data_IF_525029103909
#
_entry.id   IF_525029103909
#
_cell.length_a   1.000
_cell.length_b   1.000
_cell.length_c   1.000
_cell.angle_alpha   90.00
_cell.angle_beta   90.00
_cell.angle_gamma   90.00
#
_symmetry.space_group_name_H-M   'P 1'
#
loop_
_entity.id
_entity.type
_entity.pdbx_description
1 polymer ?
#
# COMPACT_ATOMS: atom_id res chain seq x y z
N UNK A 1 -53.84 -24.66 55.37
CA UNK A 1 -54.62 -24.74 54.35
C UNK A 1 -53.44 -24.98 53.41
N UNK A 2 -53.20 -25.76 52.46
CA UNK A 2 -53.65 -26.16 50.85
C UNK A 2 -53.75 -25.06 50.12
N UNK A 3 -53.26 -24.77 49.47
CA UNK A 3 -52.37 -26.03 48.01
C UNK A 3 -51.72 -25.19 47.19
N UNK A 4 -51.09 -26.12 46.63
CA UNK A 4 -50.86 -26.79 45.12
C UNK A 4 -51.32 -25.58 44.29
N UNK A 5 -50.60 -25.48 43.25
CA UNK A 5 -49.62 -25.80 41.89
C UNK A 5 -48.84 -24.71 40.48
N UNK A 6 -47.89 -24.27 40.39
CA UNK A 6 -47.41 -25.51 39.13
C UNK A 6 -46.34 -24.29 38.83
N UNK A 7 -44.91 -24.60 38.83
CA UNK A 7 -44.44 -26.03 37.69
C UNK A 7 -44.14 -24.86 36.37
N UNK A 8 -42.70 -25.05 36.28
CA UNK A 8 -41.87 -25.33 35.03
C UNK A 8 -40.77 -25.28 35.08
N UNK A 9 -40.37 -26.27 34.90
CA UNK A 9 -38.89 -26.73 35.02
C UNK A 9 -37.93 -25.37 34.03
N UNK A 10 -36.62 -24.97 34.45
CA UNK A 10 -36.37 -24.10 33.67
C UNK A 10 -35.50 -25.45 32.49
N UNK A 11 -36.29 -25.35 31.21
CA UNK A 11 -35.68 -25.66 30.30
C UNK A 11 -34.52 -25.02 29.55
N UNK A 12 -33.01 -25.95 30.09
CA UNK A 12 -31.60 -25.34 29.41
C UNK A 12 -31.87 -25.51 27.79
N UNK A 13 -32.17 -24.36 27.38
CA UNK A 13 -32.28 -24.33 26.20
C UNK A 13 -31.31 -23.53 25.46
N UNK A 14 -29.98 -24.23 24.90
CA UNK A 14 -29.12 -24.05 24.15
C UNK A 14 -29.35 -23.30 22.70
N UNK A 15 -28.80 -21.84 22.51
CA UNK A 15 -29.23 -21.57 21.46
C UNK A 15 -28.63 -21.99 20.61
N UNK A 16 -29.40 -22.30 18.89
CA UNK A 16 -28.78 -22.75 17.67
C UNK A 16 -27.85 -21.97 16.97
N UNK A 17 -27.26 -23.00 16.27
CA UNK A 17 -25.64 -22.81 15.94
C UNK A 17 -25.69 -21.64 14.62
N UNK A 18 -27.13 -21.62 13.83
CA UNK A 18 -27.00 -20.72 12.78
C UNK A 18 -28.73 -19.52 12.71
N UNK A 19 -28.08 -18.57 12.95
CA UNK A 19 -29.61 -17.76 11.83
C UNK A 19 -30.47 -16.81 13.33
N UNK A 20 -29.89 -15.57 13.08
CA UNK A 20 -29.97 -14.29 13.39
C UNK A 20 -31.90 -14.23 14.25
N UNK A 21 -31.28 -13.39 15.46
CA UNK A 21 -32.55 -12.97 16.84
C UNK A 21 -32.65 -11.52 15.94
N UNK A 22 -33.08 -10.80 17.01
CA UNK A 22 -34.17 -9.33 16.14
C UNK A 22 -33.14 -8.56 16.20
N UNK A 23 -32.82 -7.56 14.86
CA UNK A 23 -32.24 -6.48 14.58
C UNK A 23 -31.02 -5.89 15.48
N UNK A 24 -30.22 -6.58 15.44
CA UNK A 24 -29.09 -6.40 16.43
C UNK A 24 -28.50 -4.40 15.30
N UNK A 25 -28.16 -3.48 15.69
CA UNK A 25 -27.80 -2.27 15.02
C UNK A 25 -26.07 -2.85 14.18
N UNK A 26 -26.48 -2.75 12.92
CA UNK A 26 -25.45 -3.30 12.10
C UNK A 26 -23.92 -2.55 12.76
N UNK A 27 -23.45 -3.61 13.61
CA UNK A 27 -22.14 -2.65 14.39
C UNK A 27 -21.13 -2.25 13.01
N UNK A 28 -20.91 -0.62 13.39
CA UNK A 28 -19.86 -0.29 12.97
C UNK A 28 -18.42 -1.15 12.49
N UNK A 29 -18.11 -1.27 11.13
CA UNK A 29 -17.53 -2.68 10.91
C UNK A 29 -15.88 -2.39 11.92
N UNK A 30 -16.16 -3.30 12.46
CA UNK A 30 -14.99 -3.43 13.56
C UNK A 30 -13.14 -3.26 12.98
N UNK A 31 -13.00 -2.05 12.70
CA UNK A 31 -11.51 -2.66 11.77
C UNK A 31 -10.44 -3.02 12.51
N UNK A 32 -9.85 -3.99 11.66
CA UNK A 32 -8.93 -4.78 11.97
C UNK A 32 -8.04 -4.38 13.10
N UNK A 33 -7.69 -5.10 14.02
CA UNK A 33 -6.65 -4.51 15.06
C UNK A 33 -4.81 -4.73 14.31
N UNK A 34 -5.02 -5.55 13.22
CA UNK A 34 -3.99 -5.23 12.28
C UNK A 34 -4.32 -6.04 10.65
N UNK A 35 -4.07 -5.13 9.76
CA UNK A 35 -4.52 -5.37 8.63
C UNK A 35 -3.35 -6.82 7.82
N UNK A 36 -3.58 -7.51 7.23
CA UNK A 36 -3.33 -8.74 6.65
C UNK A 36 -3.66 -8.73 5.31
N UNK A 37 -3.03 -10.07 4.67
CA UNK A 37 -3.66 -10.22 3.76
C UNK A 37 -4.78 -10.34 3.17
N UNK A 38 -5.52 -11.40 3.61
CA UNK A 38 -6.76 -11.92 4.12
C UNK A 38 -7.46 -10.52 4.12
N UNK A 39 -7.47 -9.36 4.68
CA UNK A 39 -8.29 -8.54 4.91
C UNK A 39 -8.57 -7.76 3.43
N UNK A 40 -7.59 -8.04 2.51
CA UNK A 40 -7.71 -7.35 1.13
C UNK A 40 -8.16 -8.19 0.24
N UNK A 41 -7.96 -9.96 0.56
CA UNK A 41 -8.93 -10.25 -0.29
C UNK A 41 -10.34 -10.39 -0.05
N UNK A 42 -10.32 -10.30 1.07
CA UNK A 42 -12.41 -9.83 2.31
C UNK A 42 -12.58 -8.53 0.98
N UNK A 43 -11.41 -7.80 0.92
CA UNK A 43 -12.18 -6.10 0.66
C UNK A 43 -12.48 -6.57 -1.09
N UNK A 44 -11.61 -7.05 -2.24
CA UNK A 44 -12.53 -7.57 -2.96
C UNK A 44 -13.51 -8.65 -3.43
N UNK A 45 -13.68 -9.48 -2.21
CA UNK A 45 -15.20 -10.37 -2.45
C UNK A 45 -16.06 -9.85 -2.21
N UNK A 46 -15.98 -8.84 -1.40
CA UNK A 46 -17.08 -7.72 -0.70
C UNK A 46 -17.22 -6.77 -1.12
N UNK A 47 -16.35 -6.79 -2.42
CA UNK A 47 -17.00 -4.99 -2.96
C UNK A 47 -16.09 -4.02 -2.30
N UNK A 48 -15.72 -4.00 -1.21
CA UNK A 48 -15.65 -2.80 -0.37
C UNK A 48 -13.73 -2.16 -1.10
N UNK A 49 -13.53 -0.93 -0.25
CA UNK A 49 -12.23 -0.45 -1.34
C UNK A 49 -11.61 -0.47 -0.31
N UNK A 50 -9.77 -0.32 0.07
CA UNK A 50 -9.02 0.25 0.67
C UNK A 50 -8.16 1.43 0.69
N UNK A 51 -7.60 2.42 1.57
CA UNK A 51 -6.52 2.93 1.08
C UNK A 51 -5.11 2.29 0.94
N UNK A 52 -3.91 3.36 0.07
CA UNK A 52 -2.72 2.65 0.40
C UNK A 52 -1.69 4.20 0.13
N UNK A 53 -1.24 4.15 1.24
CA UNK A 53 0.27 5.68 0.83
C UNK A 53 1.42 5.11 0.52
N UNK A 54 1.83 5.53 0.55
CA UNK A 54 3.64 5.50 0.74
C UNK A 54 4.15 5.78 2.19
N UNK A 55 4.99 5.62 2.18
CA UNK A 55 5.36 6.10 3.67
C UNK A 55 7.16 5.79 3.92
N UNK A 56 7.94 6.72 4.32
CA UNK A 56 9.80 6.46 4.26
C UNK A 56 9.76 6.33 5.82
N UNK A 57 9.46 7.43 6.55
CA UNK A 57 10.03 7.21 8.13
C UNK A 57 8.79 7.35 8.85
N UNK A 58 9.39 7.50 10.29
CA UNK A 58 8.17 7.09 11.60
C UNK A 58 7.04 8.08 11.63
N UNK A 59 6.81 9.33 11.41
CA UNK A 59 6.10 10.35 12.17
C UNK A 59 4.40 10.19 10.87
N UNK A 60 5.43 10.34 9.66
CA UNK A 60 4.63 10.08 8.60
C UNK A 60 3.57 8.23 8.38
N UNK A 61 4.28 7.26 8.83
CA UNK A 61 3.88 6.11 8.99
C UNK A 61 2.86 5.97 10.49
N UNK A 62 3.02 6.87 11.76
CA UNK A 62 2.26 6.68 12.40
C UNK A 62 1.03 7.38 12.51
N UNK A 63 1.43 8.78 11.52
CA UNK A 63 -0.04 9.40 11.04
C UNK A 63 -0.56 8.81 10.14
N UNK A 64 -0.56 7.97 9.28
CA UNK A 64 -1.08 7.39 8.29
C UNK A 64 -2.10 6.08 9.19
N UNK A 65 -0.72 5.51 9.80
CA UNK A 65 -1.60 3.78 10.62
C UNK A 65 -2.53 4.75 11.69
N UNK A 66 -2.53 5.60 12.30
CA UNK A 66 -3.48 6.41 13.27
C UNK A 66 -5.04 6.76 12.29
N UNK A 67 -5.19 7.49 10.82
CA UNK A 67 -5.54 8.22 10.31
C UNK A 67 -7.01 6.62 9.41
N UNK A 68 -6.09 5.18 9.53
CA UNK A 68 -6.96 4.60 8.90
C UNK A 68 -6.45 3.66 8.15
N UNK A 69 -5.16 4.47 7.13
CA UNK A 69 -4.69 3.51 6.12
C UNK A 69 -4.50 2.32 6.10
N UNK A 70 -4.70 1.41 5.25
CA UNK A 70 -4.70 -0.25 5.48
C UNK A 70 -3.55 -0.92 4.80
N UNK A 71 -2.73 0.15 4.37
CA UNK A 71 -1.16 -0.35 3.07
C UNK A 71 -0.27 1.04 3.33
N UNK A 72 0.75 0.86 3.56
CA UNK A 72 2.09 1.66 3.60
C UNK A 72 2.76 0.76 3.01
N UNK A 73 3.05 1.55 2.04
CA UNK A 73 4.33 1.35 0.92
C UNK A 73 5.30 1.88 0.92
N UNK A 74 6.60 1.44 1.06
CA UNK A 74 8.14 1.91 1.04
C UNK A 74 8.64 1.52 -0.10
N UNK A 75 8.00 2.39 -0.59
CA UNK A 75 8.42 2.50 -2.49
C UNK A 75 9.53 2.74 -2.90
N UNK A 76 10.14 2.55 -4.02
CA UNK A 76 11.84 2.85 -4.62
C UNK A 76 11.25 4.05 -4.98
N UNK A 77 10.26 4.77 -5.13
CA UNK A 77 9.66 6.06 -5.46
C UNK A 77 10.54 7.30 -4.28
N UNK A 78 10.75 6.74 -3.09
CA UNK A 78 12.01 7.22 -2.31
C UNK A 78 13.39 7.52 -2.67
N UNK A 79 13.53 7.32 -3.70
CA UNK A 79 14.48 7.39 -4.78
C UNK A 79 14.95 9.05 -4.93
N UNK A 80 13.20 9.62 -5.83
CA UNK A 80 12.99 10.72 -6.37
C UNK A 80 13.04 11.58 -4.65
N UNK A 81 11.71 10.71 -3.57
CA UNK A 81 11.17 12.03 -2.66
C UNK A 81 11.74 11.95 -1.40
N UNK A 82 13.04 11.15 -1.25
CA UNK A 82 13.47 11.05 0.00
C UNK A 82 15.24 11.46 -0.40
N UNK A 83 15.41 10.79 -1.41
CA UNK A 83 17.04 11.02 -1.96
C UNK A 83 17.52 11.76 -2.97
N UNK A 84 16.52 12.45 -3.62
CA UNK A 84 16.30 13.56 -4.82
C UNK A 84 17.20 13.13 -5.69
N UNK A 85 16.60 11.78 -6.49
CA UNK A 85 17.31 10.65 -7.41
C UNK A 85 16.49 11.78 -8.62
N UNK A 86 17.04 11.60 -9.87
CA UNK A 86 16.33 11.88 -10.46
C UNK A 86 14.83 10.74 -11.52
N UNK A 87 15.64 9.69 -11.11
CA UNK A 87 14.78 8.16 -11.18
C UNK A 87 14.66 7.13 -10.11
N UNK A 88 14.10 6.29 -10.28
CA UNK A 88 14.24 4.66 -9.22
C UNK A 88 14.91 4.11 -9.35
N UNK A 89 15.91 4.25 -10.52
CA UNK A 89 16.54 2.85 -10.81
C UNK A 89 18.35 3.31 -9.53
N UNK A 90 18.17 4.21 -8.83
CA UNK A 90 19.83 4.46 -8.40
C UNK A 90 19.47 3.70 -6.66
N UNK A 91 18.29 3.71 -6.56
CA UNK A 91 18.13 3.22 -5.28
C UNK A 91 18.05 1.91 -4.91
N UNK A 92 19.02 1.78 -3.72
CA UNK A 92 19.65 0.33 -3.52
C UNK A 92 18.78 -0.45 -2.09
N UNK A 93 18.96 -1.61 -2.35
CA UNK A 93 18.23 -2.94 -1.05
C UNK A 93 18.79 -2.01 0.01
N UNK A 94 19.99 -1.42 0.43
CA UNK A 94 20.85 -1.30 1.85
C UNK A 94 20.25 0.29 2.19
N UNK A 95 19.87 1.19 0.70
CA UNK A 95 18.78 2.38 1.11
C UNK A 95 17.65 2.27 1.85
N UNK A 96 17.11 1.21 1.23
CA UNK A 96 15.47 0.96 1.26
C UNK A 96 15.52 0.17 2.90
N UNK A 97 16.30 -0.67 3.05
CA UNK A 97 15.99 -1.44 4.55
C UNK A 97 15.85 -0.61 5.99
N UNK A 98 16.71 0.44 5.78
CA UNK A 98 16.14 1.47 6.97
C UNK A 98 15.13 2.39 6.77
N UNK A 99 14.89 2.91 6.10
CA UNK A 99 13.36 3.30 5.54
C UNK A 99 12.27 2.29 5.72
N UNK A 100 12.50 1.15 5.55
CA UNK A 100 11.45 -0.01 5.94
C UNK A 100 11.33 -0.22 7.25
N UNK A 101 12.28 -0.53 7.53
CA UNK A 101 12.41 -0.71 9.51
C UNK A 101 11.83 0.76 10.26
N UNK A 102 11.83 1.69 9.87
CA UNK A 102 11.12 2.64 10.90
C UNK A 102 9.92 2.93 10.17
N UNK A 103 9.34 2.48 9.19
CA UNK A 103 7.86 2.72 8.76
C UNK A 103 7.44 1.22 9.61
N UNK A 104 7.90 -0.03 9.52
CA UNK A 104 7.82 -1.03 10.11
C UNK A 104 7.16 -0.96 11.90
N UNK A 105 7.99 -0.33 12.05
CA UNK A 105 8.37 -0.01 13.96
C UNK A 105 6.92 0.68 14.24
N UNK A 106 6.46 1.44 12.95
CA UNK A 106 5.82 2.50 13.56
C UNK A 106 4.05 2.36 13.07
N UNK A 107 4.22 1.71 12.24
CA UNK A 107 2.48 1.22 11.56
C UNK A 107 2.39 -0.05 12.90
N UNK A 108 0.99 0.01 13.67
CA UNK A 108 0.64 -0.65 14.70
C UNK A 108 -0.65 -1.46 13.96
N UNK A 109 -1.11 -1.09 13.31
CA UNK A 109 -1.97 -1.88 12.34
C UNK A 109 -1.83 -2.38 10.82
N UNK A 110 -1.17 -0.73 10.39
CA UNK A 110 -1.05 -1.01 8.69
C UNK A 110 -0.11 -2.16 8.07
N UNK A 111 -0.77 -2.73 6.97
CA UNK A 111 0.05 -3.86 6.03
C UNK A 111 1.33 -2.77 5.57
N UNK A 112 2.49 -3.26 6.26
CA UNK A 112 3.60 -2.39 5.46
C UNK A 112 4.02 -3.50 4.36
N UNK A 113 3.88 -2.99 3.18
CA UNK A 113 4.42 -3.69 1.56
C UNK A 113 5.70 -2.76 1.44
N UNK A 114 6.94 -3.75 1.10
CA UNK A 114 8.52 -3.06 0.45
C UNK A 114 8.27 -3.86 -0.65
N UNK A 115 8.92 -2.22 -1.75
CA UNK A 115 9.46 -2.62 -3.18
C UNK A 115 10.73 -3.04 -2.90
N UNK A 116 11.51 -4.41 -3.71
CA UNK A 116 12.23 -4.79 -4.24
C UNK A 116 12.70 -3.79 -5.28
N UNK A 117 13.86 -3.22 -5.19
CA UNK A 117 14.18 -1.71 -6.02
C UNK A 117 15.36 -2.89 -7.24
N UNK A 118 15.38 -1.99 -8.23
CA UNK A 118 15.83 -2.10 -9.51
C UNK A 118 17.30 -2.69 -9.07
N UNK A 119 17.41 -4.35 -10.06
CA UNK A 119 18.46 -4.84 -10.12
C UNK A 119 18.47 -5.54 -8.92
N UNK A 120 17.75 -5.98 -8.00
CA UNK A 120 17.46 -6.80 -6.59
C UNK A 120 16.93 -8.61 -7.44
N UNK A 121 15.78 -8.46 -8.07
CA UNK A 121 15.17 -9.42 -8.54
C UNK A 121 15.37 -10.16 -9.77
N UNK A 122 15.37 -9.30 -10.74
CA UNK A 122 15.79 -9.30 -12.25
C UNK A 122 16.76 -10.90 -12.72
N UNK A 123 17.69 -11.11 -11.40
CA UNK A 123 18.51 -11.87 -12.37
C UNK A 123 18.18 -13.50 -12.16
N UNK A 124 17.80 -13.97 -11.52
CA UNK A 124 17.01 -14.92 -11.07
C UNK A 124 16.25 -15.20 -9.97
N UNK A 125 15.50 -16.07 -9.94
CA UNK A 125 14.31 -16.23 -8.40
C UNK A 125 14.87 -16.24 -7.30
N UNK A 126 16.60 -16.90 -6.61
CA UNK A 126 16.94 -17.12 -5.86
C UNK A 126 17.56 -16.01 -5.46
N UNK A 127 17.83 -14.52 -6.45
CA UNK A 127 18.11 -13.25 -6.19
C UNK A 127 17.14 -12.59 -5.52
N UNK A 128 15.79 -12.71 -6.34
CA UNK A 128 14.95 -12.03 -5.65
C UNK A 128 14.32 -12.64 -4.16
N UNK A 129 14.04 -13.78 -3.90
CA UNK A 129 13.69 -14.40 -2.94
C UNK A 129 15.40 -14.32 -1.38
N UNK A 130 16.24 -13.93 -2.09
CA UNK A 130 16.89 -13.42 -0.99
C UNK A 130 16.93 -12.15 -0.80
N UNK A 131 16.69 -11.29 -1.94
CA UNK A 131 16.08 -9.64 -1.28
C UNK A 131 15.18 -9.46 -1.05
N UNK A 132 14.02 -10.31 -0.78
CA UNK A 132 12.93 -10.15 -0.39
C UNK A 132 13.30 -10.97 1.46
N UNK A 133 13.88 -11.54 1.43
CA UNK A 133 14.24 -12.67 2.98
C UNK A 133 14.74 -10.96 3.71
N UNK A 134 15.55 -10.59 3.41
CA UNK A 134 16.16 -9.09 3.87
C UNK A 134 15.22 -7.89 4.38
N UNK A 135 14.28 -8.04 3.04
CA UNK A 135 12.93 -6.84 3.47
C UNK A 135 12.18 -6.58 4.71
N UNK A 136 11.58 -8.89 4.43
CA UNK A 136 11.11 -9.13 6.06
C UNK A 136 12.01 -9.37 7.15
N UNK A 137 13.21 -9.31 7.12
CA UNK A 137 14.01 -9.75 8.36
C UNK A 137 14.35 -8.79 8.99
N UNK A 138 15.53 -8.04 8.16
CA UNK A 138 16.18 -6.73 8.02
C UNK A 138 14.99 -5.45 8.69
N UNK A 139 14.41 -5.58 7.22
CA UNK A 139 13.22 -4.30 6.75
C UNK A 139 12.04 -4.35 7.78
N UNK A 140 11.56 -5.53 8.00
CA UNK A 140 10.61 -5.73 9.00
C UNK A 140 9.10 -5.53 8.32
N UNK A 141 9.29 -5.68 7.06
CA UNK A 141 8.24 -6.13 6.07
C UNK A 141 7.37 -6.99 6.15
N UNK A 142 5.93 -6.69 5.87
CA UNK A 142 4.83 -8.22 5.58
C UNK A 142 4.95 -8.78 4.37
N UNK A 143 5.32 -7.64 3.36
CA UNK A 143 5.11 -8.05 1.97
C UNK A 143 6.39 -7.05 1.21
N UNK A 144 6.55 -8.03 0.73
CA UNK A 144 7.25 -7.00 -1.13
C UNK A 144 6.64 -6.77 -2.35
N UNK A 145 6.66 -5.54 -3.05
CA UNK A 145 6.22 -5.61 -4.12
C UNK A 145 7.72 -5.88 -5.51
N UNK A 146 7.19 -6.36 -6.54
CA UNK A 146 8.35 -6.45 -7.74
C UNK A 146 7.15 -5.72 -8.92
N UNK A 147 8.17 -5.08 -10.09
CA UNK A 147 7.63 -4.79 -10.81
C UNK A 147 7.62 -5.48 -12.60
N UNK A 148 7.01 -6.10 -13.22
CA UNK A 148 6.91 -6.77 -14.47
C UNK A 148 5.89 -7.97 -14.50
N UNK A 149 5.42 -8.44 -15.53
CA UNK A 149 4.51 -9.19 -16.26
C UNK A 149 4.75 -10.33 -15.81
N UNK A 150 4.06 -11.51 -16.84
CA UNK A 150 3.94 -12.73 -16.72
C UNK A 150 5.54 -13.43 -16.92
N UNK A 151 6.56 -13.04 -17.33
CA UNK A 151 8.01 -13.49 -17.36
C UNK A 151 8.23 -13.53 -16.06
N UNK A 152 7.86 -12.67 -14.86
CA UNK A 152 8.56 -12.97 -13.36
C UNK A 152 7.53 -14.10 -12.91
N UNK A 153 6.77 -14.56 -13.28
CA UNK A 153 5.82 -15.60 -12.67
C UNK A 153 6.58 -16.77 -12.34
N UNK A 154 7.55 -17.33 -12.81
CA UNK A 154 8.42 -18.06 -11.90
C UNK A 154 8.65 -18.05 -10.44
N UNK A 155 9.24 -16.15 -10.79
CA UNK A 155 9.88 -15.47 -9.48
C UNK A 155 9.23 -15.57 -8.43
N UNK A 156 8.10 -14.75 -8.72
CA UNK A 156 7.03 -14.75 -8.06
C UNK A 156 6.79 -15.75 -6.97
N UNK A 157 6.50 -16.92 -8.21
CA UNK A 157 6.12 -18.53 -7.65
C UNK A 157 7.25 -19.31 -6.20
N UNK A 158 8.63 -18.26 -6.74
CA UNK A 158 9.58 -19.51 -6.10
C UNK A 158 9.76 -18.34 -4.70
N UNK A 159 9.25 -16.99 -4.53
CA UNK A 159 8.65 -16.03 -3.43
C UNK A 159 7.78 -16.41 -2.86
N UNK A 160 6.37 -17.14 -3.00
CA UNK A 160 5.80 -17.33 -2.11
C UNK A 160 6.07 -18.43 -1.48
N UNK A 161 6.84 -19.99 -2.37
CA UNK A 161 6.58 -20.99 -1.82
C UNK A 161 7.91 -20.66 -0.87
N UNK A 162 8.51 -19.77 -0.60
CA UNK A 162 9.35 -19.18 0.17
C UNK A 162 9.27 -18.59 1.43
N UNK A 163 7.90 -18.54 1.38
CA UNK A 163 6.71 -17.67 2.77
C UNK A 163 6.71 -15.95 2.38
N UNK A 164 7.14 -15.71 1.56
CA UNK A 164 7.12 -13.91 1.25
C UNK A 164 5.93 -13.95 0.51
N UNK A 165 4.91 -12.78 1.08
CA UNK A 165 4.07 -12.18 0.51
C UNK A 165 4.34 -11.94 -0.70
N UNK A 166 4.05 -11.29 -1.95
CA UNK A 166 4.62 -10.99 -3.28
C UNK A 166 3.23 -9.88 -3.50
N UNK A 167 3.27 -8.44 -3.82
CA UNK A 167 2.46 -7.58 -3.94
C UNK A 167 2.85 -7.38 -5.85
N UNK A 168 2.57 -8.06 -6.94
CA UNK A 168 2.63 -7.57 -8.13
C UNK A 168 2.29 -6.21 -8.73
N UNK A 169 3.16 -5.73 -9.96
CA UNK A 169 3.17 -3.97 -10.32
C UNK A 169 3.56 -4.59 -11.64
N UNK A 170 2.47 -4.22 -12.46
CA UNK A 170 1.85 -4.52 -13.84
C UNK A 170 1.59 -2.83 -14.95
N UNK A 171 1.99 -2.90 -15.98
CA UNK A 171 1.40 -1.71 -16.47
C UNK A 171 2.40 -0.64 -16.73
N UNK A 172 2.81 0.53 -16.48
CA UNK A 172 4.02 1.32 -16.42
C UNK A 172 4.79 0.67 -15.45
N UNK A 173 5.79 0.69 -14.93
CA UNK A 173 7.39 -0.30 -14.08
C UNK A 173 7.87 0.99 -14.17
N UNK A 174 8.39 1.81 -13.55
CA UNK A 174 9.29 3.17 -13.47
C UNK A 174 10.62 2.64 -13.71
N UNK A 175 10.66 1.35 -13.13
CA UNK A 175 12.30 0.68 -13.28
C UNK A 175 12.58 0.09 -14.76
N UNK A 176 11.85 0.15 -15.73
CA UNK A 176 11.62 -0.14 -17.09
C UNK A 176 11.32 1.35 -17.60
N UNK A 177 11.76 2.59 -17.18
CA UNK A 177 11.35 3.77 -17.60
C UNK A 177 12.19 4.41 -19.49
N UNK A 178 13.48 3.54 -19.31
CA UNK A 178 14.01 3.57 -20.51
C UNK A 178 13.50 2.42 -21.32
N UNK A 179 13.70 1.45 -21.41
CA UNK A 179 12.80 0.50 -21.86
C UNK A 179 11.42 1.06 -22.19
N UNK A 180 10.36 1.74 -21.43
CA UNK A 180 9.22 2.06 -21.80
C UNK A 180 9.49 3.72 -22.80
N UNK A 181 10.91 4.07 -22.50
CA UNK A 181 10.42 5.43 -23.47
C UNK A 181 9.57 6.64 -22.54
N UNK A 182 10.31 6.39 -21.17
CA UNK A 182 9.54 7.93 -20.17
C UNK A 182 8.18 7.11 -19.55
N UNK A 183 7.64 8.16 -19.39
CA UNK A 183 6.56 7.72 -18.30
C UNK A 183 5.11 7.94 -19.59
N UNK A 184 4.80 6.40 -19.76
CA UNK A 184 3.61 6.42 -21.00
C UNK A 184 2.60 5.25 -20.57
N UNK A 185 1.41 5.82 -20.75
CA UNK A 185 0.38 4.74 -20.59
C UNK A 185 0.34 3.66 -21.55
N UNK A 186 0.39 2.50 -20.60
CA UNK A 186 0.51 1.52 -21.15
C UNK A 186 -0.99 1.02 -20.74
N UNK A 187 -1.38 -0.86 -21.75
CA UNK A 187 -3.04 -0.95 -21.85
C UNK A 187 -3.83 -0.60 -23.15
N UNK A 188 -3.08 -0.01 -24.21
CA UNK A 188 -3.78 0.95 -25.10
C UNK A 188 -4.54 0.16 -26.12
N UNK A 189 -5.21 -0.34 -26.63
CA UNK A 189 -5.85 -0.90 -27.94
C UNK A 189 -5.61 -2.78 -27.69
N UNK A 190 -4.89 -3.10 -28.66
CA UNK A 190 -4.63 -4.62 -28.35
C UNK A 190 -3.84 -5.17 -27.20
N UNK A 191 -3.02 -4.05 -26.55
CA UNK A 191 -1.96 -4.15 -25.28
C UNK A 191 -3.28 -4.49 -24.20
N UNK A 192 -3.79 -4.12 -24.11
CA UNK A 192 -4.99 -4.66 -22.87
C UNK A 192 -5.16 -6.20 -22.45
N UNK A 193 -5.10 -6.99 -24.01
CA UNK A 193 -4.96 -8.49 -23.41
C UNK A 193 -3.60 -8.74 -22.84
N UNK A 194 -2.69 -7.90 -23.01
CA UNK A 194 -1.60 -8.85 -22.17
C UNK A 194 -1.55 -8.52 -21.46
N UNK A 195 -1.89 -7.11 -20.64
CA UNK A 195 -1.78 -6.49 -19.32
C UNK A 195 -2.88 -7.99 -18.64
N UNK A 196 -3.77 -8.35 -18.96
CA UNK A 196 -4.93 -9.66 -18.47
C UNK A 196 -4.30 -10.64 -18.31
N UNK A 197 -3.32 -10.96 -19.61
CA UNK A 197 -2.44 -12.05 -19.44
C UNK A 197 -1.29 -12.00 -18.23
N UNK A 198 -0.66 -11.12 -18.50
CA UNK A 198 0.16 -10.90 -17.13
C UNK A 198 -0.64 -10.94 -15.52
N UNK A 199 -1.32 -10.26 -15.81
CA UNK A 199 -1.94 -10.01 -14.23
C UNK A 199 -2.20 -11.46 -13.64
N UNK A 200 -2.80 -12.48 -14.81
CA UNK A 200 -3.38 -13.64 -14.56
C UNK A 200 -2.38 -14.79 -14.07
N UNK A 201 -0.94 -14.61 -14.87
CA UNK A 201 -0.25 -15.28 -15.04
C UNK A 201 0.58 -14.99 -13.24
N UNK A 202 0.66 -13.55 -12.94
CA UNK A 202 1.56 -13.30 -11.47
C UNK A 202 0.10 -13.64 -10.35
N UNK A 203 -1.24 -13.90 -10.46
CA UNK A 203 -2.22 -14.55 -9.85
C UNK A 203 -1.66 -15.97 -9.51
N UNK A 204 -1.55 -16.61 -10.96
CA UNK A 204 -1.61 -18.20 -10.94
C UNK A 204 -0.07 -18.39 -10.21
N UNK A 205 1.05 -17.49 -10.03
CA UNK A 205 2.13 -17.54 -9.39
C UNK A 205 1.90 -17.31 -8.16
N UNK A 206 0.71 -17.22 -7.60
CA UNK A 206 0.56 -16.69 -6.06
C UNK A 206 0.85 -15.33 -5.76
N UNK A 207 0.94 -14.04 -6.06
CA UNK A 207 0.77 -12.99 -5.99
C UNK A 207 -0.59 -12.33 -4.87
N UNK A 208 -0.52 -12.03 -4.08
CA UNK A 208 -1.76 -11.67 -3.64
C UNK A 208 -2.28 -10.52 -3.82
N UNK A 209 -1.67 -10.17 -4.31
CA UNK A 209 -2.56 -8.46 -4.95
C UNK A 209 -1.90 -7.79 -6.28
N UNK A 210 -2.18 -7.18 -7.55
CA UNK A 210 -1.66 -6.66 -8.36
C UNK A 210 -2.08 -5.07 -8.35
N UNK A 211 -1.16 -4.41 -8.63
CA UNK A 211 -0.95 -2.79 -8.77
C UNK A 211 -0.91 -2.65 -10.08
N UNK A 212 -1.25 -1.77 -10.68
CA UNK A 212 -1.81 -1.18 -11.93
C UNK A 212 -1.28 0.34 -12.11
N UNK A 213 -0.60 0.63 -12.84
CA UNK A 213 0.06 2.28 -12.98
C UNK A 213 0.15 2.55 -14.37
N UNK A 214 -0.47 4.09 -14.45
CA UNK A 214 -0.89 4.51 -15.86
C UNK A 214 -1.39 3.90 -16.82
N UNK A 215 -2.44 3.06 -16.51
CA UNK A 215 -3.31 1.70 -17.39
C UNK A 215 -4.87 2.90 -17.75
N UNK A 216 -5.01 2.60 -18.44
CA UNK A 216 -6.71 3.17 -18.80
C UNK A 216 -7.68 2.95 -18.40
N UNK A 217 -8.67 3.23 -17.60
CA UNK A 217 -9.74 3.10 -16.90
C UNK A 217 -10.62 1.98 -17.29
N UNK A 218 -10.37 1.93 -18.71
CA UNK A 218 -11.85 0.44 -19.24
C UNK A 218 -10.82 -1.05 -18.87
N UNK A 219 -9.47 -0.71 -19.72
CA UNK A 219 -8.09 -1.67 -19.52
C UNK A 219 -8.42 -2.24 -17.73
N UNK A 220 -8.11 -1.50 -16.97
CA UNK A 220 -7.54 -1.57 -15.73
C UNK A 220 -8.85 -2.14 -15.48
N UNK A 221 -10.20 -1.75 -15.35
CA UNK A 221 -11.32 -2.54 -15.00
C UNK A 221 -11.34 -3.80 -15.35
N UNK A 222 -11.38 -4.64 -16.56
CA UNK A 222 -11.16 -5.73 -17.14
C UNK A 222 -10.22 -6.85 -17.09
N UNK A 223 -8.96 -5.85 -16.16
CA UNK A 223 -7.88 -6.81 -15.60
C UNK A 223 -8.46 -6.76 -14.03
N UNK A 224 -9.03 -5.85 -13.51
CA UNK A 224 -10.00 -6.03 -12.14
C UNK A 224 -10.66 -7.49 -12.19
N UNK A 225 -11.65 -7.26 -13.28
CA UNK A 225 -12.68 -8.19 -13.55
C UNK A 225 -12.44 -9.65 -14.22
N UNK A 226 -11.02 -9.74 -14.15
CA UNK A 226 -10.44 -10.96 -14.74
C UNK A 226 -9.74 -11.64 -13.28
N UNK A 227 -9.55 -10.83 -12.61
CA UNK A 227 -8.87 -11.58 -11.55
C UNK A 227 -9.87 -11.61 -10.32
N UNK A 228 -8.87 -12.48 -9.23
CA UNK A 228 -9.70 -13.14 -7.76
C UNK A 228 -8.66 -12.54 -6.72
N UNK A 229 -7.68 -12.12 -7.18
CA UNK A 229 -7.23 -10.68 -5.61
C UNK A 229 -7.36 -9.71 -5.95
N UNK A 230 -7.15 -8.93 -5.19
CA UNK A 230 -7.62 -7.34 -5.11
C UNK A 230 -6.39 -6.76 -6.02
N UNK A 231 -7.03 -5.90 -6.82
CA UNK A 231 -5.94 -5.02 -7.25
C UNK A 231 -5.47 -3.66 -6.84
N UNK A 232 -4.59 -2.86 -6.89
CA UNK A 232 -4.34 -1.52 -6.15
C UNK A 232 -4.29 -0.31 -7.52
N UNK A 233 -4.90 0.78 -7.95
CA UNK A 233 -4.25 2.01 -9.33
C UNK A 233 -4.13 2.83 -8.63
N UNK A 234 -2.38 3.05 -9.36
CA UNK A 234 -2.11 4.38 -9.31
C UNK A 234 -2.12 5.10 -11.00
N UNK A 235 -3.56 6.16 -11.10
CA UNK A 235 -3.23 6.77 -12.76
C UNK A 235 -4.13 5.16 -13.61
N UNK A 236 -4.91 4.33 -12.75
CA UNK A 236 -5.46 3.32 -13.38
C UNK A 236 -7.34 3.48 -13.10
N UNK A 237 -7.85 4.52 -13.12
CA UNK A 237 -9.14 4.67 -13.04
C UNK A 237 -9.58 4.30 -11.27
N UNK A 238 -10.88 4.48 -10.86
CA UNK A 238 -11.68 3.70 -9.93
C UNK A 238 -12.18 2.29 -9.73
N UNK A 239 -11.95 1.83 -10.71
CA UNK A 239 -11.91 0.50 -10.66
C UNK A 239 -11.90 -0.90 -9.80
N UNK A 240 -10.71 -0.13 -9.75
CA UNK A 240 -9.47 -1.21 -8.79
C UNK A 240 -10.06 -1.60 -7.43
N UNK A 241 -9.87 -2.08 -6.21
CA UNK A 241 -10.18 -2.80 -5.17
C UNK A 241 -9.32 -1.56 -4.21
N UNK A 242 -8.33 -1.17 -4.45
CA UNK A 242 -7.48 -0.03 -3.78
C UNK A 242 -7.04 0.93 -4.90
N UNK A 243 -6.52 1.93 -4.01
CA UNK A 243 -5.77 3.40 -4.82
C UNK A 243 -4.42 3.55 -3.93
N UNK A 244 -3.52 3.57 -4.58
CA UNK A 244 -2.42 4.29 -4.49
C UNK A 244 -1.78 5.50 -4.62
N UNK A 245 -1.06 6.33 -3.26
CA UNK A 245 -0.71 7.84 -3.95
C UNK A 245 1.13 7.98 -3.29
N UNK A 246 1.46 8.35 -4.15
CA UNK A 246 3.04 8.68 -3.12
C UNK A 246 2.24 9.89 -2.18
N UNK A 247 2.77 9.48 -1.02
CA UNK A 247 2.15 11.11 -0.17
C UNK A 247 2.53 12.40 0.20
N UNK A 248 3.88 12.73 -0.59
CA UNK A 248 4.26 13.89 -0.93
C UNK A 248 3.40 14.28 -2.07
N UNK A 249 3.13 13.36 -2.83
CA UNK A 249 2.40 14.44 -4.30
C UNK A 249 0.97 14.50 -3.60
N UNK A 250 0.39 13.53 -2.70
CA UNK A 250 -1.07 13.68 -2.24
C UNK A 250 -1.06 15.08 -0.88
N UNK A 251 -0.31 14.51 -0.54
CA UNK A 251 -0.31 15.92 0.65
C UNK A 251 0.45 17.33 -0.21
N UNK A 252 0.69 17.85 -1.06
CA UNK A 252 1.08 19.09 -1.41
C UNK A 252 2.66 18.97 -1.05
N UNK A 253 3.13 18.33 -1.13
CA UNK A 253 4.80 19.13 -0.11
C UNK A 253 5.96 18.62 -1.57
N UNK A 254 5.77 17.83 -2.59
CA UNK A 254 5.99 17.74 -3.81
C UNK A 254 6.01 19.31 -4.42
N UNK A 255 6.50 20.17 -5.01
CA UNK A 255 6.54 21.07 -5.87
C UNK A 255 6.55 20.67 -7.55
N UNK A 256 6.27 21.71 -8.28
CA UNK A 256 5.86 21.74 -9.88
C UNK A 256 4.80 20.99 -10.10
N UNK A 257 4.98 20.67 -11.76
CA UNK A 257 3.65 20.15 -12.10
C UNK A 257 3.44 18.92 -11.35
N UNK A 258 2.26 18.65 -11.35
CA UNK A 258 0.99 17.31 -10.82
C UNK A 258 1.15 16.37 -11.95
N UNK A 259 1.57 15.28 -11.92
CA UNK A 259 0.83 14.52 -13.09
C UNK A 259 -1.05 14.40 -12.52
N UNK A 260 -1.63 13.91 -14.10
CA UNK A 260 -2.79 14.14 -14.05
C UNK A 260 -3.68 13.34 -13.03
N UNK A 261 -2.93 12.49 -12.81
CA UNK A 261 -3.91 11.03 -11.80
C UNK A 261 -3.69 11.54 -10.09
N UNK A 262 -2.81 12.74 -9.76
CA UNK A 262 -2.64 13.37 -8.62
C UNK A 262 -3.93 14.20 -8.25
N UNK A 263 -4.46 13.72 -7.13
CA UNK A 263 -5.17 14.86 -6.69
C UNK A 263 -4.34 15.06 -4.71
N UNK A 264 -3.96 17.08 -4.88
CA UNK A 264 -3.51 17.15 -4.06
C UNK A 264 -4.79 17.17 -2.31
N UNK A 265 -4.31 16.84 -1.20
CA UNK A 265 -5.27 17.19 -0.42
C UNK A 265 -5.26 18.38 0.87
N UNK A 266 -3.92 18.59 0.80
CA UNK A 266 -2.63 19.43 0.89
C UNK A 266 -1.92 20.23 0.46
N UNK A 267 -1.51 21.61 1.06
CA UNK A 267 -0.58 22.05 0.46
C UNK A 267 0.49 22.61 1.79
N UNK A 268 1.18 20.86 2.19
CA UNK A 268 2.35 21.16 3.28
C UNK A 268 3.79 21.91 3.07
N UNK A 269 3.64 22.30 1.73
CA UNK A 269 4.82 23.05 0.67
C UNK A 269 5.06 24.22 1.19
N UNK A 270 3.53 24.94 1.13
CA UNK A 270 3.64 26.28 1.68
C UNK A 270 3.41 26.30 2.93
N UNK A 271 2.87 25.80 3.87
CA UNK A 271 2.45 25.07 5.61
C UNK A 271 4.11 25.21 6.13
N UNK A 272 4.80 24.20 5.21
CA UNK A 272 6.19 24.31 6.28
C UNK A 272 7.21 25.33 5.45
N UNK A 273 6.70 25.86 4.45
CA UNK A 273 8.24 26.91 4.19
C UNK A 273 7.56 28.69 4.95
N UNK A 274 6.64 28.55 5.37
CA UNK A 274 6.09 29.95 6.14
C UNK A 274 6.29 29.48 7.27
N UNK A 275 5.97 28.17 7.93
CA UNK A 275 6.45 28.38 9.73
C UNK A 275 8.49 28.14 9.43
N UNK A 276 9.10 27.83 8.39
CA UNK A 276 10.35 28.21 8.31
C UNK A 276 10.98 29.42 8.47
N UNK A 277 10.57 30.29 7.51
CA UNK A 277 10.20 32.00 7.10
C UNK A 277 10.47 32.27 8.08
N UNK A 278 8.71 32.09 9.40
CA UNK A 278 8.78 32.92 10.35
C UNK A 278 9.66 32.62 11.75
N UNK A 279 10.53 31.02 11.64
CA UNK A 279 11.30 30.66 12.97
C UNK A 279 12.22 31.69 12.39
N UNK A 280 13.06 31.45 11.16
CA UNK A 280 13.89 32.19 10.79
C UNK A 280 13.99 33.86 10.75
N UNK A 281 12.74 34.19 11.08
CA UNK A 281 12.19 35.94 11.27
C UNK A 281 12.56 36.21 12.81
N UNK A 282 12.38 35.26 13.85
CA UNK A 282 11.96 35.09 15.06
C UNK A 282 13.53 35.01 14.89
N UNK A 283 14.28 34.34 14.80
CA UNK A 283 15.82 34.04 15.41
C UNK A 283 16.29 35.59 14.65
N UNK A 284 15.75 36.29 13.34
CA UNK A 284 17.06 37.05 12.86
C UNK A 284 16.94 38.37 14.04
N UNK A 285 15.44 38.73 14.02
CA UNK A 285 14.91 39.79 15.24
C UNK A 285 15.13 39.49 16.39
N UNK A 286 16.04 38.57 16.80
CA UNK A 286 16.06 38.15 18.60
C UNK A 286 14.74 38.00 19.21
N UNK A 287 13.38 37.81 18.47
CA UNK A 287 12.51 37.71 19.08
C UNK A 287 12.29 36.11 19.89
N UNK A 288 12.89 35.18 19.16
CA UNK A 288 13.50 33.69 19.56
C UNK A 288 14.84 33.31 20.25
N UNK A 289 15.00 32.92 21.25
CA UNK A 289 14.14 32.35 21.83
C UNK A 289 13.70 33.77 23.31
N UNK A 290 12.17 33.50 23.30
CA UNK A 290 12.01 34.21 24.11
C UNK A 290 12.05 33.68 25.72
N UNK A 291 11.51 34.82 26.61
CA UNK A 291 11.92 34.19 28.50
C UNK A 291 11.23 32.96 28.40
N UNK A 292 10.39 32.37 27.90
CA UNK A 292 9.49 31.23 28.50
C UNK A 292 10.64 29.73 27.52
N UNK A 293 11.44 30.08 27.00
CA UNK A 293 11.87 29.54 26.17
C UNK A 293 13.25 29.11 26.74
N UNK A 294 13.82 29.91 27.84
CA UNK A 294 14.99 30.38 28.23
C UNK A 294 15.22 29.87 29.91
N UNK A 295 16.24 29.65 30.12
CA UNK A 295 16.52 28.86 31.44
C UNK A 295 17.04 29.62 32.54
#
# INVERSE_FOLDING_TARGET
MASNSSGSSASAEVPAPYGNGPGVPVPAERKPAKVRIHHLQQAKRDGTRFAMLTAYEQYTAGIFDAAGIEVLLVGDSASNNVFGNETSLPVTVDELLPLCRAVARSAKRALVVADLPFGSYEVSAEQAVAAGVRFLKEGLAHAVKIEGGKYYAPTVRAMVQAGIPVMAHIGFTPQSEHVLGGYRVQGRGDDAQRLIEDARALEEAGAFCVLMEMVPAETAAAVDAALTVPTVGIGAGKATTGQVLVWQDMAGLRGGRMAKFVKQYADLRSTLHDAATAYGDDVRSGTFPGPEHSF
#
